data_IF_948981120960
#
_entry.id   IF_948981120960
#
_cell.length_a   1.000
_cell.length_b   1.000
_cell.length_c   1.000
_cell.angle_alpha   90.00
_cell.angle_beta   90.00
_cell.angle_gamma   90.00
#
_symmetry.space_group_name_H-M   'P 1'
#
loop_
_entity.id
_entity.type
_entity.pdbx_description
1 polymer ?
#
# COMPACT_ATOMS: atom_id res chain seq x y z
N UNK A 1 -8.02 26.91 -1.92
CA UNK A 1 -7.47 26.73 -2.79
C UNK A 1 -6.44 25.78 -3.59
N UNK A 2 -5.25 25.76 -3.12
CA UNK A 2 -4.11 24.10 -3.31
C UNK A 2 -4.74 23.15 -2.67
N UNK A 3 -5.40 22.71 -1.46
CA UNK A 3 -5.53 21.73 -0.75
C UNK A 3 -6.30 20.81 -1.90
N UNK A 4 -7.25 21.43 -2.91
CA UNK A 4 -8.32 20.84 -3.81
C UNK A 4 -7.49 20.66 -4.98
N UNK A 5 -6.80 21.11 -5.14
CA UNK A 5 -5.69 20.68 -6.78
C UNK A 5 -5.23 19.69 -6.06
N UNK A 6 -4.11 19.60 -5.24
CA UNK A 6 -3.29 18.53 -5.10
C UNK A 6 -4.37 17.06 -4.20
N UNK A 7 -5.55 17.31 -4.19
CA UNK A 7 -6.61 16.19 -4.56
C UNK A 7 -6.89 15.43 -5.41
N UNK A 8 -7.44 16.61 -6.28
CA UNK A 8 -8.02 16.18 -7.46
C UNK A 8 -6.80 15.33 -8.46
N UNK A 9 -5.58 16.22 -8.20
CA UNK A 9 -4.14 15.73 -9.15
C UNK A 9 -3.84 13.78 -8.28
N UNK A 10 -3.97 13.64 -7.65
CA UNK A 10 -3.56 12.78 -6.64
C UNK A 10 -4.94 11.14 -7.35
N UNK A 11 -6.21 11.69 -6.99
CA UNK A 11 -7.41 11.40 -7.18
C UNK A 11 -7.39 10.88 -9.02
N UNK A 12 -7.11 11.62 -9.60
CA UNK A 12 -6.93 11.39 -11.14
C UNK A 12 -6.26 9.92 -11.73
N UNK A 13 -4.28 10.18 -10.34
CA UNK A 13 -3.51 9.33 -10.83
C UNK A 13 -3.54 7.86 -10.57
N UNK A 14 -4.92 7.98 -9.30
CA UNK A 14 -4.94 6.83 -8.24
C UNK A 14 -6.00 6.44 -9.09
N UNK A 15 -6.93 6.96 -9.76
CA UNK A 15 -8.18 5.84 -10.30
C UNK A 15 -7.90 4.69 -11.24
N UNK A 16 -6.80 4.69 -11.74
CA UNK A 16 -6.59 3.51 -12.63
C UNK A 16 -6.08 2.18 -11.77
N UNK A 17 -5.50 2.72 -10.55
CA UNK A 17 -5.11 1.45 -9.45
C UNK A 17 -6.21 1.40 -8.58
N UNK A 18 -7.42 2.46 -8.49
CA UNK A 18 -8.33 1.74 -7.97
C UNK A 18 -9.17 0.86 -8.13
N UNK A 19 -9.02 0.72 -9.51
CA UNK A 19 -9.69 -0.41 -10.30
C UNK A 19 -9.37 -2.03 -9.62
N UNK A 20 -8.08 -1.50 -10.06
CA UNK A 20 -7.08 -3.04 -9.54
C UNK A 20 -7.29 -3.49 -8.36
N UNK A 21 -7.03 -2.76 -7.46
CA UNK A 21 -7.26 -2.95 -5.64
C UNK A 21 -8.46 -3.43 -6.17
N UNK A 22 -9.71 -3.14 -6.35
CA UNK A 22 -10.89 -3.88 -6.31
C UNK A 22 -10.86 -4.84 -6.59
N UNK A 23 -10.40 -5.18 -7.78
CA UNK A 23 -10.82 -6.67 -8.22
C UNK A 23 -9.68 -7.39 -6.93
N UNK A 24 -8.29 -7.53 -6.91
CA UNK A 24 -7.94 -7.72 -5.98
C UNK A 24 -8.42 -7.87 -4.99
N UNK A 25 -8.78 -7.40 -4.25
CA UNK A 25 -9.44 -7.25 -2.88
C UNK A 25 -11.04 -8.38 -2.74
N UNK A 26 -12.00 -8.18 -3.89
CA UNK A 26 -12.73 -9.35 -4.16
C UNK A 26 -12.31 -10.21 -4.21
N UNK A 27 -11.17 -10.51 -4.80
CA UNK A 27 -10.72 -12.22 -5.16
C UNK A 27 -10.17 -12.72 -3.63
N UNK A 28 -8.88 -11.67 -3.30
CA UNK A 28 -8.68 -12.21 -1.87
C UNK A 28 -9.64 -12.23 -0.97
N UNK A 29 -10.99 -11.32 -0.56
CA UNK A 29 -12.07 -11.68 -0.06
C UNK A 29 -12.68 -13.05 -0.01
N UNK A 30 -12.78 -13.92 -1.13
CA UNK A 30 -13.58 -14.57 -1.97
C UNK A 30 -12.95 -16.07 -1.31
N UNK A 31 -11.31 -15.80 -1.67
CA UNK A 31 -10.80 -16.83 -1.16
C UNK A 31 -10.27 -17.17 0.31
N UNK A 32 -10.14 -16.10 1.04
CA UNK A 32 -10.34 -16.41 2.45
C UNK A 32 -11.51 -17.28 3.15
N UNK A 33 -13.12 -16.74 2.38
CA UNK A 33 -14.37 -17.06 2.35
C UNK A 33 -13.42 -18.81 2.00
N UNK A 34 -13.66 -19.21 0.92
CA UNK A 34 -13.27 -20.46 0.76
C UNK A 34 -12.03 -21.17 1.61
N UNK A 35 -11.07 -20.45 1.90
CA UNK A 35 -10.09 -20.93 3.41
C UNK A 35 -10.86 -21.44 4.42
N UNK A 36 -12.01 -20.97 4.64
CA UNK A 36 -12.89 -21.14 5.89
C UNK A 36 -13.23 -19.91 6.90
N UNK A 37 -12.73 -18.73 6.62
CA UNK A 37 -12.09 -17.67 6.97
C UNK A 37 -13.27 -16.35 6.54
N UNK A 38 -13.99 -15.85 7.70
CA UNK A 38 -15.00 -14.94 7.80
C UNK A 38 -14.73 -13.53 7.57
N UNK A 39 -15.50 -12.91 7.26
CA UNK A 39 -15.09 -11.52 6.77
C UNK A 39 -14.28 -10.57 7.42
N UNK A 40 -14.39 -10.69 8.55
CA UNK A 40 -13.56 -10.00 10.04
C UNK A 40 -12.49 -10.51 9.70
N UNK A 41 -11.73 -11.47 9.85
CA UNK A 41 -10.32 -12.14 8.95
C UNK A 41 -10.03 -11.09 8.11
N UNK A 42 -10.74 -11.17 6.94
CA UNK A 42 -10.53 -10.19 5.40
C UNK A 42 -10.00 -8.91 6.15
N UNK A 43 -10.93 -8.04 6.66
CA UNK A 43 -10.90 -6.79 6.81
C UNK A 43 -9.86 -6.38 7.72
N UNK A 44 -9.22 -7.77 9.26
CA UNK A 44 -8.41 -7.63 9.70
C UNK A 44 -7.17 -7.48 8.98
N UNK A 45 -7.16 -8.08 8.02
CA UNK A 45 -5.64 -8.68 7.20
C UNK A 45 -5.40 -7.55 6.53
N UNK A 46 -6.47 -7.05 6.25
CA UNK A 46 -6.35 -5.81 5.22
C UNK A 46 -5.96 -4.59 5.97
N UNK A 47 -6.28 -4.55 6.75
CA UNK A 47 -5.64 -3.26 7.88
C UNK A 47 -4.67 -3.84 8.65
N UNK A 48 -4.25 -4.44 8.92
CA UNK A 48 -2.64 -5.41 9.69
C UNK A 48 -1.79 -5.48 8.74
N UNK A 49 -2.01 -5.81 7.44
CA UNK A 49 -0.58 -6.59 6.84
C UNK A 49 -0.92 -5.01 5.29
N UNK A 50 -1.98 -5.04 4.85
CA UNK A 50 -2.02 -4.13 3.78
C UNK A 50 -0.89 -4.16 2.82
N UNK A 51 -0.71 -5.38 2.01
CA UNK A 51 -0.23 -5.83 0.95
C UNK A 51 -0.80 -6.62 -0.08
N UNK A 52 -1.31 -6.48 -1.38
CA UNK A 52 -1.67 -7.99 -1.79
C UNK A 52 -1.19 -8.75 -1.83
N UNK A 53 0.13 -8.59 -2.26
CA UNK A 53 0.61 -10.13 -2.52
C UNK A 53 0.98 -10.71 -1.21
N UNK A 54 1.77 -10.21 -0.31
CA UNK A 54 0.81 -10.98 0.84
C UNK A 54 0.04 -11.70 1.72
N UNK A 55 -0.90 -10.84 1.43
CA UNK A 55 -2.44 -11.49 1.72
C UNK A 55 -2.94 -12.52 0.88
N UNK A 56 -2.65 -12.62 -0.53
CA UNK A 56 -2.64 -13.44 -1.54
C UNK A 56 -2.05 -15.22 -0.90
N UNK A 57 -0.88 -14.75 -0.91
CA UNK A 57 -0.11 -15.72 -0.09
C UNK A 57 -0.57 -15.98 1.49
N UNK A 58 -1.03 -15.28 1.74
CA UNK A 58 -1.94 -15.84 3.68
C UNK A 58 -2.93 -16.87 3.12
N UNK A 59 -3.41 -16.85 2.54
CA UNK A 59 -4.69 -17.77 2.28
C UNK A 59 -3.75 -19.34 2.18
N UNK A 60 -2.82 -19.49 1.23
CA UNK A 60 -2.07 -20.54 0.95
C UNK A 60 -1.09 -21.01 2.36
N UNK A 61 -0.91 -19.76 3.13
CA UNK A 61 -0.34 -20.24 4.57
C UNK A 61 -0.90 -20.88 5.28
N UNK A 62 -2.26 -20.14 5.03
CA UNK A 62 -3.47 -20.64 6.04
C UNK A 62 -3.98 -22.20 6.00
N UNK A 63 -4.09 -22.20 4.71
CA UNK A 63 -4.99 -23.34 3.97
C UNK A 63 -3.73 -24.90 4.44
N UNK A 64 -2.44 -24.20 4.04
CA UNK A 64 -1.26 -25.59 3.98
C UNK A 64 -0.78 -25.38 5.72
N UNK A 65 -1.27 -24.82 6.70
CA UNK A 65 -0.91 -24.86 8.30
C UNK A 65 0.68 -24.55 8.20
N UNK A 66 1.22 -23.83 7.36
CA UNK A 66 2.54 -23.38 6.82
C UNK A 66 3.82 -23.17 8.59
N UNK A 67 4.55 -23.99 8.57
CA UNK A 67 5.12 -23.35 9.95
C UNK A 67 5.80 -21.80 9.90
N UNK A 68 6.21 -21.71 11.21
CA UNK A 68 6.15 -20.06 11.74
C UNK A 68 7.14 -19.88 10.96
N UNK A 69 8.71 -20.54 10.90
CA UNK A 69 9.50 -20.36 10.51
C UNK A 69 9.58 -19.75 8.64
N UNK A 70 9.08 -20.95 7.84
CA UNK A 70 8.49 -20.33 6.45
C UNK A 70 7.92 -19.44 6.25
N UNK A 71 6.79 -19.48 7.27
CA UNK A 71 6.21 -17.65 6.65
C UNK A 71 6.99 -16.61 7.21
N UNK A 72 7.90 -16.89 8.05
CA UNK A 72 8.53 -15.79 8.59
C UNK A 72 10.13 -15.26 6.84
N UNK A 73 10.30 -16.89 7.04
CA UNK A 73 11.16 -16.55 5.33
C UNK A 73 10.40 -16.20 4.65
N UNK A 74 9.14 -16.11 3.77
CA UNK A 74 8.50 -16.12 2.95
C UNK A 74 8.15 -14.41 2.72
N UNK A 75 7.59 -13.93 4.02
CA UNK A 75 7.64 -12.45 4.26
C UNK A 75 8.61 -11.92 3.88
N UNK A 76 9.81 -11.90 4.99
CA UNK A 76 10.92 -11.32 4.50
C UNK A 76 11.72 -11.40 3.21
N UNK A 77 11.15 -12.12 2.23
CA UNK A 77 11.75 -12.56 0.34
C UNK A 77 10.31 -11.65 -0.41
N UNK A 78 9.28 -11.83 0.18
CA UNK A 78 8.24 -10.86 -0.79
C UNK A 78 7.88 -9.64 -0.03
N UNK A 79 8.67 -8.96 0.83
CA UNK A 79 8.89 -7.94 1.12
C UNK A 79 9.92 -7.01 1.43
N UNK A 80 11.36 -7.81 1.11
CA UNK A 80 12.53 -7.25 0.50
C UNK A 80 12.40 -6.36 -0.54
N UNK A 81 11.37 -6.12 -1.62
CA UNK A 81 11.09 -5.17 -2.34
C UNK A 81 11.36 -3.84 -1.91
N UNK A 82 10.40 -3.55 -0.66
CA UNK A 82 10.26 -2.12 0.02
C UNK A 82 11.81 -1.83 0.12
N UNK A 83 12.74 -2.29 0.29
CA UNK A 83 14.02 -1.64 0.83
C UNK A 83 14.76 -0.93 -0.43
N UNK A 84 14.12 -1.78 -2.04
CA UNK A 84 14.44 -0.72 -2.97
C UNK A 84 13.69 0.68 -3.12
N UNK A 85 12.80 0.30 -2.70
CA UNK A 85 11.45 1.18 -2.80
C UNK A 85 12.24 2.58 -1.80
N UNK A 86 12.42 2.43 -0.62
CA UNK A 86 12.90 2.74 0.11
C UNK A 86 14.02 3.88 -0.21
N UNK A 87 14.71 3.24 -0.47
CA UNK A 87 16.38 3.70 -1.24
C UNK A 87 16.04 4.73 -2.20
N UNK A 88 15.26 4.48 -3.67
CA UNK A 88 14.94 5.02 -4.10
C UNK A 88 14.23 6.49 -3.81
N UNK A 89 13.51 6.52 -2.92
CA UNK A 89 13.07 8.04 -2.54
C UNK A 89 14.11 7.96 -0.68
N UNK A 90 14.80 7.92 -0.49
CA UNK A 90 15.65 8.62 0.76
C UNK A 90 15.75 9.78 1.07
N UNK A 91 16.11 10.64 -0.20
CA UNK A 91 16.65 11.71 0.36
C UNK A 91 15.27 12.70 -0.04
N UNK A 92 14.16 12.57 -0.51
CA UNK A 92 12.78 12.99 -0.14
C UNK A 92 12.47 12.69 0.81
N UNK A 93 12.48 11.29 1.81
CA UNK A 93 11.79 10.98 2.94
C UNK A 93 12.73 11.23 3.92
N UNK A 94 14.00 11.52 3.66
CA UNK A 94 14.60 12.36 4.65
C UNK A 94 14.55 13.66 5.15
N UNK A 95 13.46 14.58 3.95
CA UNK A 95 13.28 15.78 4.11
C UNK A 95 11.94 16.06 4.55
N UNK A 96 10.89 15.03 4.64
CA UNK A 96 9.79 14.81 5.44
C UNK A 96 9.94 14.54 6.52
N UNK A 97 10.88 13.70 6.74
CA UNK A 97 11.16 13.02 8.12
C UNK A 97 11.71 14.37 9.19
N UNK A 98 12.56 15.38 8.60
CA UNK A 98 12.94 16.33 9.15
C UNK A 98 12.08 17.29 9.81
N UNK A 99 10.92 17.27 8.71
CA UNK A 99 9.15 18.38 8.93
C UNK A 99 8.78 17.53 9.93
N UNK A 100 8.40 16.32 9.53
CA UNK A 100 7.27 15.61 10.44
C UNK A 100 7.74 13.95 10.49
N UNK A 101 8.05 13.45 11.90
CA UNK A 101 8.16 11.89 11.48
C UNK A 101 7.00 11.25 11.39
N UNK A 102 6.02 11.26 11.95
CA UNK A 102 4.70 11.07 11.70
C UNK A 102 4.07 11.13 10.07
N UNK A 103 4.51 11.75 9.35
CA UNK A 103 4.43 11.62 7.78
C UNK A 103 5.07 11.14 7.19
N UNK A 104 6.44 10.75 7.87
CA UNK A 104 7.34 10.16 7.51
C UNK A 104 7.01 8.77 7.58
N UNK A 105 6.88 8.51 8.74
CA UNK A 105 6.39 6.60 8.85
C UNK A 105 4.96 6.55 8.49
N UNK A 106 3.93 6.99 8.38
CA UNK A 106 2.96 7.06 7.17
C UNK A 106 3.29 6.62 5.83
N UNK A 107 3.67 7.45 5.00
CA UNK A 107 4.21 7.32 3.96
C UNK A 107 5.49 6.26 3.70
N UNK A 108 5.92 5.73 4.59
CA UNK A 108 6.90 4.55 4.94
C UNK A 108 6.36 3.13 4.75
N UNK A 109 5.43 3.33 5.72
CA UNK A 109 4.35 2.05 6.10
C UNK A 109 3.38 1.48 4.43
N UNK A 110 2.91 2.85 3.98
CA UNK A 110 1.87 2.69 3.35
C UNK A 110 2.40 2.99 1.75
N UNK A 111 3.17 2.59 1.51
CA UNK A 111 4.55 2.33 0.31
C UNK A 111 3.77 1.24 -0.23
N UNK A 112 3.22 0.82 -1.25
CA UNK A 112 3.01 -0.35 -2.00
C UNK A 112 3.58 -0.14 -3.39
N UNK A 113 3.96 -1.56 -3.64
CA UNK A 113 3.93 -1.56 -5.42
C UNK A 113 3.78 -0.40 -6.05
N UNK A 114 1.93 -0.33 -5.97
CA UNK A 114 1.11 -0.13 -7.01
C UNK A 114 1.09 1.75 -6.40
N UNK A 115 1.41 2.52 -5.07
CA UNK A 115 1.98 2.99 -5.19
C UNK A 115 3.00 4.24 -5.66
N UNK A 116 4.36 3.08 -5.46
CA UNK A 116 5.57 3.36 -5.38
C UNK A 116 5.44 3.54 -7.26
N UNK A 117 5.03 2.93 -8.50
CA UNK A 117 5.00 2.65 -9.48
C UNK A 117 4.23 4.01 -9.73
N UNK A 118 3.17 4.26 -8.52
CA UNK A 118 2.16 6.02 -9.23
C UNK A 118 3.41 7.35 -9.15
N UNK A 119 4.46 7.27 -8.26
CA UNK A 119 5.76 7.69 -7.46
C UNK A 119 6.34 8.27 -9.22
N UNK A 120 6.59 6.99 -9.63
CA UNK A 120 7.43 7.02 -10.52
C UNK A 120 6.83 7.59 -11.86
N UNK A 121 5.41 7.15 -12.11
CA UNK A 121 5.07 7.50 -13.40
C UNK A 121 4.40 8.74 -13.50
N UNK A 122 4.50 9.51 -12.33
CA UNK A 122 4.20 10.63 -12.09
C UNK A 122 4.82 11.74 -12.58
N UNK A 123 4.65 12.48 -13.17
CA UNK A 123 5.26 14.29 -13.31
C UNK A 123 4.87 15.02 -11.74
N UNK A 124 4.88 15.10 -10.79
CA UNK A 124 4.49 16.22 -10.23
C UNK A 124 4.55 17.72 -10.58
N UNK A 125 3.45 18.17 -10.70
CA UNK A 125 3.62 19.82 -10.72
C UNK A 125 4.01 20.51 -9.85
N UNK A 126 5.11 21.37 -9.93
CA UNK A 126 6.19 22.07 -9.50
C UNK A 126 5.20 23.24 -8.25
N UNK A 127 4.18 23.69 -8.92
CA UNK A 127 3.29 24.20 -7.95
C UNK A 127 2.14 23.52 -7.01
N UNK A 128 2.51 22.45 -7.24
CA UNK A 128 2.25 21.82 -5.98
C UNK A 128 3.00 21.37 -4.89
N UNK A 129 2.11 21.32 -3.64
CA UNK A 129 3.02 20.44 -2.65
C UNK A 129 3.39 18.65 -2.86
N UNK A 130 4.49 18.28 -3.36
CA UNK A 130 4.72 17.11 -3.19
C UNK A 130 4.34 16.37 -2.32
N UNK A 131 4.72 16.43 -0.98
CA UNK A 131 4.93 15.77 0.24
C UNK A 131 2.73 15.38 0.57
N UNK A 132 2.20 17.14 -0.06
CA UNK A 132 0.58 16.48 0.15
C UNK A 132 0.10 15.12 -0.49
N UNK A 133 0.32 15.82 -1.81
CA UNK A 133 -0.33 14.69 -3.28
C UNK A 133 0.43 13.22 -2.85
N UNK A 134 1.64 12.88 -2.05
CA UNK A 134 2.25 11.49 -1.52
C UNK A 134 0.98 10.98 -0.73
N UNK A 135 0.85 12.12 0.51
CA UNK A 135 -0.23 11.92 1.13
C UNK A 135 -1.71 11.50 0.96
N UNK A 136 -1.97 12.07 -0.15
CA UNK A 136 -3.15 11.82 -0.53
C UNK A 136 -3.39 10.57 -1.43
N UNK A 137 -2.50 10.14 -2.35
CA UNK A 137 -2.27 8.88 -2.85
C UNK A 137 -2.33 7.58 -2.27
N UNK A 138 -1.12 8.03 -1.13
CA UNK A 138 -1.42 7.02 -0.31
C UNK A 138 -2.67 6.43 1.15
N UNK A 139 -3.21 7.79 1.30
CA UNK A 139 -4.81 7.41 1.81
C UNK A 139 -5.36 7.27 1.48
N UNK A 140 -5.82 7.42 -0.18
CA UNK A 140 -6.61 7.27 -1.19
C UNK A 140 -6.74 5.51 -1.27
N UNK A 141 -5.10 5.10 -1.56
CA UNK A 141 -4.54 3.31 -1.50
C UNK A 141 -5.07 2.67 -0.40
N UNK A 142 -5.13 3.23 0.78
CA UNK A 142 -5.17 2.43 2.00
C UNK A 142 -6.32 2.18 2.31
N UNK A 143 -7.63 3.16 1.97
CA UNK A 143 -8.92 3.45 2.00
C UNK A 143 -9.67 2.39 1.06
N UNK A 144 -9.04 2.52 -0.25
CA UNK A 144 -9.99 1.55 -0.95
C UNK A 144 -9.28 0.25 -0.71
N UNK A 145 -8.40 -0.24 -0.18
CA UNK A 145 -8.16 -1.39 0.31
C UNK A 145 -8.61 -1.85 1.00
N UNK A 146 -9.15 -1.27 2.35
CA UNK A 146 -9.84 -1.63 3.63
C UNK A 146 -11.00 -1.82 3.37
N UNK A 147 -11.55 -1.36 2.64
CA UNK A 147 -13.48 -0.71 1.84
C UNK A 147 -13.75 -1.76 0.48
#
# INVERSE_FOLDING_TARGET
MFILDEFKFALKRYFLISLAYFFIGVTFGLLMKEAGYGTIWSFLSAVFIYGGTIQLLLVGILKNHTPILTIGLISLLVNSRHMFYGLTYIDEFKKIRKKSFLKFLYLSLTLTDEVYSLYIGSKFPEKLDRTKIMLWINSLAYSTWIF
#
